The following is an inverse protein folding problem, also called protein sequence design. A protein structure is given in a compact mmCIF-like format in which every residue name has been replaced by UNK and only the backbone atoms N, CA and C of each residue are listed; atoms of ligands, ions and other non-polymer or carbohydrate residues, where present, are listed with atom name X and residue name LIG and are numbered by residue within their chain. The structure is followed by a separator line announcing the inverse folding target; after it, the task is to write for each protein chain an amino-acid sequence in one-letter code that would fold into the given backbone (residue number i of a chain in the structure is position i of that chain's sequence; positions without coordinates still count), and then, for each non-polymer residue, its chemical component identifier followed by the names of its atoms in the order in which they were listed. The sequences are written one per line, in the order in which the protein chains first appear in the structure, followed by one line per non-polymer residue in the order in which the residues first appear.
data_IF_227321382215
#
_entry.id   IF_227321382215
#
_cell.length_a   1.000
_cell.length_b   1.000
_cell.length_c   1.000
_cell.angle_alpha   90.00
_cell.angle_beta   90.00
_cell.angle_gamma   90.00
#
_symmetry.space_group_name_H-M   'P 1'
#
loop_
_entity.id
_entity.type
_entity.pdbx_description
1 polymer ?
#
# COMPACT_ATOMS: atom_id res chain seq x y z
N UNK A 1 8.11 8.69 7.30
CA UNK A 1 8.98 8.36 5.96
C UNK A 1 10.61 8.63 6.67
N UNK A 2 11.14 9.40 7.71
CA UNK A 2 12.14 9.19 7.92
C UNK A 2 12.37 8.10 8.63
N UNK A 3 12.09 7.22 8.91
CA UNK A 3 12.55 6.41 10.04
C UNK A 3 13.01 5.12 8.29
N UNK A 4 12.34 4.76 7.40
CA UNK A 4 12.28 4.04 6.12
C UNK A 4 12.86 4.91 5.25
N UNK A 5 13.87 6.03 5.07
CA UNK A 5 14.31 6.33 3.75
C UNK A 5 15.11 5.74 3.57
N UNK A 6 16.22 5.24 4.63
CA UNK A 6 17.19 4.87 4.54
C UNK A 6 17.54 3.20 3.67
N UNK A 7 15.85 2.74 3.85
CA UNK A 7 15.78 1.30 3.15
C UNK A 7 14.77 1.16 2.00
N UNK A 8 14.43 2.33 1.81
CA UNK A 8 13.39 2.80 0.85
C UNK A 8 13.44 3.72 -0.24
N UNK A 9 15.09 4.11 -0.13
CA UNK A 9 15.19 5.46 -1.07
C UNK A 9 15.09 6.73 -0.83
N UNK A 10 15.24 7.71 -1.84
CA UNK A 10 14.76 8.83 -1.87
C UNK A 10 13.72 8.74 -2.41
N UNK A 11 12.41 9.25 -1.99
CA UNK A 11 11.05 9.67 -2.52
C UNK A 11 10.86 10.63 -3.68
N UNK A 12 9.89 10.34 -4.68
CA UNK A 12 9.67 11.36 -6.10
C UNK A 12 8.74 12.80 -5.19
N UNK A 13 9.12 13.51 -5.37
CA UNK A 13 8.26 14.91 -5.29
C UNK A 13 6.53 14.57 -5.83
N UNK A 14 5.74 14.88 -4.74
CA UNK A 14 4.10 14.57 -4.95
C UNK A 14 3.10 15.80 -5.03
N UNK A 15 2.63 16.22 -5.89
CA UNK A 15 1.18 16.95 -5.45
C UNK A 15 0.15 16.39 -4.72
N UNK A 16 0.06 15.04 -4.50
CA UNK A 16 -1.34 14.76 -4.44
C UNK A 16 -1.88 14.89 -2.99
N UNK A 17 -2.87 15.24 -2.73
CA UNK A 17 -3.84 15.69 -1.49
C UNK A 17 -4.62 14.27 -1.23
N UNK A 18 -4.55 13.43 0.10
CA UNK A 18 -5.62 12.51 0.56
C UNK A 18 -6.35 13.54 1.28
N UNK A 19 -8.11 13.45 0.41
CA UNK A 19 -8.96 13.55 1.25
C UNK A 19 -9.79 12.80 2.53
N UNK A 20 -9.13 12.90 3.79
CA UNK A 20 -9.76 11.69 4.85
C UNK A 20 -11.37 11.74 4.65
N UNK A 21 -12.10 10.79 5.57
CA UNK A 21 -13.41 10.90 5.53
C UNK A 21 -13.92 12.30 6.63
N UNK A 22 -13.23 12.45 7.61
CA UNK A 22 -13.48 13.45 8.61
C UNK A 22 -13.44 14.68 7.82
N UNK A 23 -12.69 15.29 6.49
CA UNK A 23 -13.06 16.52 5.50
C UNK A 23 -11.61 17.34 5.66
N UNK A 24 -10.51 16.28 6.38
CA UNK A 24 -9.41 17.39 6.62
C UNK A 24 -8.42 16.42 5.37
N UNK A 25 -8.19 17.70 4.67
CA UNK A 25 -7.03 17.57 3.43
C UNK A 25 -5.51 17.25 3.97
N UNK A 26 -4.76 16.45 3.71
CA UNK A 26 -3.49 16.03 3.97
C UNK A 26 -2.45 16.40 2.56
N UNK A 27 -1.67 16.72 2.62
CA UNK A 27 -0.71 17.00 1.35
C UNK A 27 0.31 15.85 1.45
N UNK A 28 0.66 15.21 0.20
CA UNK A 28 1.82 13.88 0.21
C UNK A 28 2.93 14.07 0.76
N UNK A 29 3.94 14.20 1.24
CA UNK A 29 5.32 14.03 1.56
C UNK A 29 5.94 13.97 0.42
N UNK A 30 5.46 12.68 -0.58
CA UNK A 30 6.34 12.06 -1.71
C UNK A 30 5.73 11.16 -2.17
N UNK A 31 6.21 10.30 -3.42
CA UNK A 31 5.98 9.53 -3.66
C UNK A 31 6.93 8.38 -3.52
N UNK A 32 6.82 7.04 -3.43
CA UNK A 32 8.12 5.68 -3.20
C UNK A 32 7.28 4.88 -4.73
N UNK A 33 8.12 4.84 -4.87
CA UNK A 33 7.84 3.08 -6.26
C UNK A 33 9.03 2.11 -5.58
N UNK A 34 8.61 0.71 -6.34
CA UNK A 34 8.74 -0.39 -6.33
C UNK A 34 8.42 -1.44 -5.72
N UNK A 35 9.35 -2.75 -5.49
CA UNK A 35 9.39 -3.78 -5.59
C UNK A 35 8.39 -4.17 -3.97
N UNK A 36 6.68 -4.54 -3.93
CA UNK A 36 6.26 -4.95 -2.67
C UNK A 36 6.26 -6.57 -2.91
N UNK A 37 6.62 -7.53 -1.99
CA UNK A 37 6.05 -8.24 -1.40
C UNK A 37 5.76 -8.59 -0.16
N UNK A 38 4.55 -9.51 -0.47
CA UNK A 38 3.57 -9.32 0.68
C UNK A 38 3.77 -11.24 0.38
N UNK A 39 3.69 -11.64 2.02
CA UNK A 39 4.19 -13.51 2.13
C UNK A 39 5.24 -14.25 0.77
N UNK A 40 4.22 -14.68 -0.41
CA UNK A 40 5.33 -15.28 -1.69
C UNK A 40 4.58 -14.18 -3.09
N UNK A 41 3.77 -13.41 -3.00
CA UNK A 41 3.47 -12.66 -3.86
C UNK A 41 4.05 -11.01 -3.82
N UNK A 42 4.58 -10.99 -5.43
CA UNK A 42 5.62 -9.53 -5.34
C UNK A 42 5.62 -9.10 -6.54
N UNK A 43 4.73 -7.94 -5.97
CA UNK A 43 4.48 -6.69 -7.37
C UNK A 43 5.11 -5.36 -7.38
N UNK A 44 5.45 -4.82 -8.32
CA UNK A 44 6.01 -3.44 -8.71
C UNK A 44 4.78 -2.61 -8.52
N UNK A 45 4.81 -1.81 -7.49
CA UNK A 45 4.12 -0.63 -6.58
C UNK A 45 4.44 0.83 -6.18
N UNK A 46 3.39 1.47 -6.58
CA UNK A 46 3.71 3.22 -6.07
C UNK A 46 2.90 3.56 -4.45
N UNK A 47 3.40 4.30 -3.58
CA UNK A 47 2.92 4.31 -2.99
C UNK A 47 3.23 6.04 -2.28
N UNK A 48 2.02 6.87 -1.99
CA UNK A 48 1.66 8.00 -1.32
C UNK A 48 1.92 8.14 -0.15
N UNK A 49 3.55 8.98 -0.10
CA UNK A 49 3.49 8.82 1.56
C UNK A 49 2.94 10.37 2.24
N UNK A 50 2.53 9.80 3.06
CA UNK A 50 1.18 10.78 4.09
C UNK A 50 1.98 10.94 5.75
N UNK A 51 1.91 12.11 6.11
CA UNK A 51 2.13 12.05 7.76
C UNK A 51 0.75 11.73 8.10
N UNK A 52 0.03 10.86 8.71
CA UNK A 52 -1.05 10.82 9.44
C UNK A 52 -0.94 10.16 10.43
N UNK A 53 0.20 11.04 11.90
CA UNK A 53 0.16 10.59 13.10
C UNK A 53 0.30 8.97 13.40
N UNK A 54 0.88 8.43 12.97
CA UNK A 54 0.71 6.81 13.23
C UNK A 54 -0.84 6.09 13.37
N UNK A 55 -1.72 6.94 12.57
CA UNK A 55 -2.96 6.02 12.13
C UNK A 55 -2.76 4.58 11.51
N UNK A 56 -1.86 4.57 10.96
CA UNK A 56 -1.48 3.57 9.92
C UNK A 56 -0.30 3.56 9.17
N UNK A 57 0.36 1.98 9.18
CA UNK A 57 1.86 2.03 8.82
C UNK A 57 2.23 2.10 7.00
N UNK A 58 1.22 1.06 6.55
CA UNK A 58 1.35 1.04 5.31
C UNK A 58 -0.54 1.24 5.37
N UNK A 59 -0.87 1.30 3.53
CA UNK A 59 -2.36 1.43 3.16
C UNK A 59 -2.24 0.28 2.20
N UNK A 60 -2.28 -0.80 1.51
CA UNK A 60 -2.97 -1.63 0.36
C UNK A 60 -4.07 -0.77 -0.19
N UNK A 61 -3.94 -0.05 -1.11
CA UNK A 61 -5.27 0.32 -1.70
C UNK A 61 -5.67 -0.52 -2.85
N UNK A 62 -6.75 -0.12 -3.64
CA UNK A 62 -7.38 -0.86 -4.64
C UNK A 62 -6.07 -0.66 -5.81
N UNK A 63 -5.38 0.34 -6.37
CA UNK A 63 -4.23 -0.36 -7.47
C UNK A 63 -3.66 -1.44 -7.26
N UNK A 64 -3.23 -1.52 -5.66
CA UNK A 64 -2.38 -2.79 -5.27
C UNK A 64 -2.95 -4.07 -5.38
N UNK A 65 -4.34 -3.80 -4.89
CA UNK A 65 -5.06 -4.91 -4.62
C UNK A 65 -5.65 -5.52 -5.87
N UNK A 66 -6.06 -4.74 -7.40
CA UNK A 66 -6.26 -4.77 -8.90
C UNK A 66 -5.06 -5.62 -8.82
N UNK A 67 -3.69 -5.15 -8.92
CA UNK A 67 -2.74 -5.60 -9.25
C UNK A 67 -1.84 -7.19 -8.98
N UNK A 68 -2.63 -7.56 -7.78
CA UNK A 68 -2.58 -9.13 -7.31
C UNK A 68 -3.73 -10.13 -7.33
N UNK A 69 -4.79 -9.28 -8.36
CA UNK A 69 -6.20 -10.12 -8.37
C UNK A 69 -6.75 -10.48 -6.97
N UNK A 70 -6.58 -9.58 -5.84
CA UNK A 70 -7.41 -9.37 -4.56
C UNK A 70 -8.52 -10.34 -4.35
N UNK A 71 -8.74 -11.07 -3.71
CA UNK A 71 -10.11 -11.26 -3.44
C UNK A 71 -10.66 -11.58 -1.92
N UNK A 72 -11.37 -10.39 -1.46
CA UNK A 72 -11.54 -10.64 -0.45
C UNK A 72 -12.77 -11.48 0.58
N UNK A 73 -12.95 -12.14 1.13
CA UNK A 73 -13.96 -13.27 1.87
C UNK A 73 -14.26 -12.60 3.01
N UNK A 74 -15.08 -11.91 3.36
CA UNK A 74 -15.37 -11.37 4.39
C UNK A 74 -16.11 -12.31 5.17
N UNK A 75 -16.71 -13.11 4.62
CA UNK A 75 -17.39 -14.05 5.59
C UNK A 75 -16.17 -15.08 6.52
N UNK A 76 -14.89 -15.41 5.90
CA UNK A 76 -13.86 -16.54 6.88
C UNK A 76 -13.11 -15.32 6.93
N UNK A 77 -13.15 -13.86 6.69
CA UNK A 77 -12.15 -12.79 7.01
C UNK A 77 -10.79 -12.99 6.58
N UNK A 78 -10.46 -13.57 5.60
CA UNK A 78 -9.66 -13.63 4.59
C UNK A 78 -9.70 -13.01 2.79
N UNK A 79 -7.81 -12.23 2.81
CA UNK A 79 -8.11 -11.74 1.25
C UNK A 79 -6.79 -13.00 0.50
N UNK A 80 -7.38 -13.37 -0.37
CA UNK A 80 -6.65 -14.02 -1.10
C UNK A 80 -6.15 -13.09 -2.13
N UNK A 81 -4.85 -13.20 -2.61
CA UNK A 81 -3.63 -12.59 -3.30
C UNK A 81 -2.86 -13.49 -4.16
N UNK A 82 -3.13 -13.41 -5.73
CA UNK A 82 -2.27 -14.14 -6.53
C UNK A 82 -1.78 -13.19 -7.27
N UNK A 83 -0.53 -13.72 -8.09
CA UNK A 83 -0.11 -13.37 -9.73
C UNK A 83 -0.06 -14.33 -10.47
N UNK A 84 0.38 -14.29 -11.70
CA UNK A 84 0.45 -15.54 -12.96
C UNK A 84 0.64 -16.89 -11.95
N UNK A 85 1.89 -16.66 -11.30
CA UNK A 85 2.76 -17.34 -10.63
C UNK A 85 2.23 -18.82 -9.12
N UNK A 86 1.93 -17.48 -8.60
CA UNK A 86 1.67 -17.49 -7.60
C UNK A 86 0.55 -17.12 -6.55
N UNK A 87 0.03 -17.59 -5.78
CA UNK A 87 -0.90 -17.34 -5.15
C UNK A 87 -0.97 -17.41 -3.15
N UNK A 88 -1.20 -17.28 -2.65
CA UNK A 88 -2.00 -17.07 -0.96
C UNK A 88 -2.72 -16.23 -0.60
N UNK A 89 -2.77 -16.89 0.57
CA UNK A 89 -4.23 -16.82 1.29
C UNK A 89 -3.69 -15.95 3.38
N UNK A 90 -4.23 -14.70 3.07
CA UNK A 90 -3.84 -13.94 4.01
C UNK A 90 -5.16 -14.07 4.84
N UNK A 91 -4.62 -14.12 6.45
CA UNK A 91 -5.80 -14.06 7.09
C UNK A 91 -5.62 -13.12 8.61
N UNK A 92 -6.35 -12.06 8.75
CA UNK A 92 -6.46 -11.23 9.91
C UNK A 92 -5.98 -12.17 11.37
#
# INVERSE_FOLDING_TARGET
WTQWQHRLGQCQPSLTILKVADNHHIQSMGQWTGKTIVSEVGVEASFKIFDLHRAFEIILGKPWLKTVNAIHDFKNDTIHISTIDKGTTLRN
#
